data_IF_184898674321
#
_entry.id   IF_184898674321
#
_cell.length_a   1.000
_cell.length_b   1.000
_cell.length_c   1.000
_cell.angle_alpha   90.00
_cell.angle_beta   90.00
_cell.angle_gamma   90.00
#
_symmetry.space_group_name_H-M   'P 1'
#
loop_
_entity.id
_entity.type
_entity.pdbx_description
1 polymer ?
#
# COMPACT_ATOMS: atom_id res chain seq x y z
N UNK A 1 -30.04 -2.79 -9.81
CA UNK A 1 -29.39 -2.95 -8.17
C UNK A 1 -30.55 -2.44 -7.44
N UNK A 2 -30.83 -3.39 -6.80
CA UNK A 2 -32.07 -3.51 -5.74
C UNK A 2 -31.13 -2.92 -4.10
N UNK A 3 -32.07 -1.81 -4.18
CA UNK A 3 -31.72 -0.83 -2.74
C UNK A 3 -32.55 -1.73 -1.47
N UNK A 4 -31.38 -1.34 -0.46
CA UNK A 4 -32.30 -1.66 0.88
C UNK A 4 -31.97 -0.50 1.94
N UNK A 5 -32.88 -0.54 2.85
CA UNK A 5 -32.61 0.84 3.84
C UNK A 5 -32.57 -0.07 5.07
N UNK A 6 -31.35 0.01 5.85
CA UNK A 6 -31.48 -0.50 7.70
C UNK A 6 -31.46 0.73 8.24
N UNK A 7 -32.92 0.67 9.14
CA UNK A 7 -33.09 1.67 10.21
C UNK A 7 -32.98 1.08 11.69
N UNK A 8 -32.19 1.56 12.41
CA UNK A 8 -31.94 1.22 13.43
C UNK A 8 -33.02 1.80 14.69
N UNK A 9 -33.62 0.84 15.35
CA UNK A 9 -35.07 1.36 16.00
C UNK A 9 -34.31 1.77 17.47
N UNK A 10 -33.11 1.53 18.19
CA UNK A 10 -32.38 2.65 19.09
C UNK A 10 -31.15 2.56 18.62
N UNK A 11 -30.54 3.32 19.85
CA UNK A 11 -29.17 4.01 20.16
C UNK A 11 -28.31 2.99 20.33
N UNK A 12 -28.41 1.80 20.27
CA UNK A 12 -27.74 0.53 20.38
C UNK A 12 -26.93 -0.30 19.01
N UNK A 13 -27.66 0.41 17.96
CA UNK A 13 -27.49 -0.02 17.07
C UNK A 13 -27.49 -1.55 16.85
N UNK A 14 -28.40 -2.30 17.55
CA UNK A 14 -28.16 -3.37 17.64
C UNK A 14 -29.55 -4.52 16.51
N UNK A 15 -30.73 -3.26 17.17
CA UNK A 15 -31.59 -4.45 16.66
C UNK A 15 -32.68 -3.22 15.11
N UNK A 16 -32.76 -3.57 14.31
CA UNK A 16 -32.97 -3.01 13.33
C UNK A 16 -34.32 -3.64 12.21
N UNK A 17 -34.52 -2.66 11.59
CA UNK A 17 -35.52 -2.87 10.15
C UNK A 17 -35.10 -2.59 9.02
N UNK A 18 -35.47 -3.65 8.27
CA UNK A 18 -34.82 -3.80 6.81
C UNK A 18 -35.91 -3.20 6.04
N UNK A 19 -35.93 -2.23 5.16
CA UNK A 19 -36.66 -2.07 3.92
C UNK A 19 -36.28 -2.35 2.38
N UNK A 20 -37.11 -2.77 1.46
CA UNK A 20 -36.80 -3.03 -0.08
C UNK A 20 -37.61 -2.45 -0.84
N UNK A 21 -36.56 -1.53 -1.91
CA UNK A 21 -36.98 -0.74 -3.05
C UNK A 21 -38.35 -2.17 -4.11
N UNK A 22 -37.78 -3.30 -3.92
CA UNK A 22 -39.06 -4.33 -4.50
C UNK A 22 -40.17 -4.57 -3.83
N UNK A 23 -40.36 -4.36 -2.91
CA UNK A 23 -41.80 -4.62 -1.84
C UNK A 23 -42.55 -2.80 -1.60
N UNK A 24 -43.17 -2.93 -2.57
CA UNK A 24 -43.96 -1.41 -2.77
C UNK A 24 -45.37 -1.21 -1.44
N UNK A 25 -45.06 -2.17 -0.28
CA UNK A 25 -45.81 -2.39 0.66
C UNK A 25 -44.21 -2.09 1.82
N UNK A 26 -44.78 -0.62 2.25
CA UNK A 26 -44.63 -0.40 3.39
C UNK A 26 -44.16 -0.82 4.37
N UNK A 27 -43.43 -2.53 4.09
CA UNK A 27 -43.48 -3.86 5.17
C UNK A 27 -41.79 -3.96 5.12
N UNK A 28 -41.68 -4.11 6.70
CA UNK A 28 -39.84 -3.89 6.96
C UNK A 28 -40.05 -5.44 7.37
N UNK A 29 -38.77 -5.88 7.43
CA UNK A 29 -38.30 -7.04 8.12
C UNK A 29 -37.11 -6.76 9.03
N UNK A 30 -37.95 -7.32 10.25
CA UNK A 30 -36.95 -6.92 11.89
C UNK A 30 -35.65 -8.13 12.14
N UNK A 31 -34.10 -7.59 12.60
CA UNK A 31 -33.74 -8.35 12.49
C UNK A 31 -32.66 -7.69 14.03
N UNK A 32 -32.16 -8.89 14.94
CA UNK A 32 -31.58 -8.56 15.92
C UNK A 32 -30.07 -7.70 15.73
N UNK A 33 -29.19 -8.21 14.46
CA UNK A 33 -27.94 -7.70 14.19
C UNK A 33 -27.83 -7.13 13.02
N UNK A 34 -26.87 -6.65 12.61
CA UNK A 34 -26.45 -6.31 11.46
C UNK A 34 -25.68 -7.88 10.77
N UNK A 35 -25.23 -8.88 11.45
CA UNK A 35 -24.63 -9.83 10.79
C UNK A 35 -25.74 -10.58 10.08
N UNK A 36 -27.07 -10.64 10.52
CA UNK A 36 -28.05 -11.51 9.77
C UNK A 36 -28.23 -10.93 8.19
N UNK A 37 -27.86 -9.86 7.97
CA UNK A 37 -28.05 -9.41 6.49
C UNK A 37 -27.08 -10.20 5.55
N UNK A 38 -26.42 -10.91 5.68
CA UNK A 38 -25.47 -11.95 5.15
C UNK A 38 -26.09 -12.57 4.05
N UNK A 39 -27.34 -12.54 3.81
CA UNK A 39 -28.35 -13.01 2.38
C UNK A 39 -27.78 -11.61 1.14
N UNK A 40 -27.43 -10.58 2.01
CA UNK A 40 -27.76 -9.21 0.49
C UNK A 40 -26.15 -9.45 -0.10
N UNK A 41 -25.83 -9.57 -1.36
CA UNK A 41 -25.24 -9.55 -2.05
C UNK A 41 -24.52 -8.23 -3.01
N UNK A 42 -23.12 -8.39 -3.75
CA UNK A 42 -22.58 -7.28 -3.94
C UNK A 42 -23.68 -6.63 -5.55
N UNK A 43 -24.72 -7.32 -5.57
CA UNK A 43 -25.61 -6.47 -6.45
C UNK A 43 -26.38 -5.85 -5.86
N UNK A 44 -26.49 -5.82 -5.22
CA UNK A 44 -27.84 -4.63 -3.55
C UNK A 44 -26.56 -3.75 -3.49
N UNK A 45 -27.33 -2.67 -3.31
CA UNK A 45 -26.85 -1.72 -2.07
C UNK A 45 -27.78 -1.18 -0.62
N UNK A 46 -27.04 -1.25 0.83
CA UNK A 46 -27.25 -1.22 1.69
C UNK A 46 -27.13 0.21 1.92
N UNK A 47 -28.60 1.05 2.73
CA UNK A 47 -28.43 2.46 3.24
C UNK A 47 -28.24 2.10 4.75
N UNK A 48 -27.70 2.30 5.44
CA UNK A 48 -27.45 2.53 7.33
C UNK A 48 -27.70 3.65 7.51
N UNK A 49 -29.13 3.76 8.03
CA UNK A 49 -29.48 5.11 8.97
C UNK A 49 -29.16 5.00 10.29
N UNK A 50 -27.63 5.73 11.03
CA UNK A 50 -27.22 5.63 11.97
C UNK A 50 -27.87 6.55 13.17
N UNK A 51 -28.77 6.28 14.03
CA UNK A 51 -29.50 7.32 15.05
C UNK A 51 -28.81 8.72 14.78
N UNK A 52 -29.45 9.54 15.08
CA UNK A 52 -29.23 10.92 14.89
C UNK A 52 -28.40 11.42 16.03
N UNK A 53 -28.80 10.86 17.78
CA UNK A 53 -28.59 11.08 18.51
C UNK A 53 -26.99 10.58 18.79
N UNK A 54 -26.39 9.73 17.91
CA UNK A 54 -25.01 9.49 17.90
C UNK A 54 -24.24 10.13 16.71
N UNK A 55 -24.42 10.93 16.48
CA UNK A 55 -23.70 11.78 15.02
C UNK A 55 -24.56 13.52 15.05
N UNK A 56 -23.53 14.09 16.00
CA UNK A 56 -23.43 15.61 15.74
C UNK A 56 -22.97 16.15 14.18
N UNK A 57 -23.66 17.02 14.25
CA UNK A 57 -23.18 17.72 12.53
C UNK A 57 -23.05 19.06 12.83
N UNK A 58 -22.07 19.54 12.15
CA UNK A 58 -21.49 21.49 12.43
C UNK A 58 -21.44 21.70 10.84
N UNK A 59 -21.84 23.23 10.52
CA UNK A 59 -21.26 23.30 9.01
C UNK A 59 -19.88 23.57 9.26
N UNK A 60 -19.23 23.39 8.34
CA UNK A 60 -17.38 23.69 8.26
C UNK A 60 -17.10 23.58 7.04
N UNK A 61 -17.17 25.11 6.61
CA UNK A 61 -17.08 26.00 5.07
C UNK A 61 -15.42 25.07 4.17
N UNK A 62 -15.79 24.39 3.58
CA UNK A 62 -14.28 23.54 2.96
C UNK A 62 -13.59 24.74 2.15
N UNK A 63 -12.07 25.15 2.51
CA UNK A 63 -11.70 25.56 1.99
C UNK A 63 -11.07 24.78 0.90
N UNK A 64 -10.75 24.78 -0.03
CA UNK A 64 -10.01 23.75 -1.07
C UNK A 64 -8.67 23.96 -0.99
N UNK A 65 -8.49 24.98 -0.92
CA UNK A 65 -6.61 25.83 -0.77
C UNK A 65 -5.82 25.29 0.57
N UNK A 66 -6.86 24.45 1.39
CA UNK A 66 -6.27 24.18 2.71
C UNK A 66 -5.64 23.15 2.97
N UNK A 67 -4.83 22.20 2.98
CA UNK A 67 -4.46 20.63 3.49
C UNK A 67 -5.38 20.18 4.51
N UNK A 68 -6.15 18.73 3.96
CA UNK A 68 -7.21 18.32 4.82
C UNK A 68 -6.51 18.52 6.48
N UNK A 69 -5.36 18.11 7.00
CA UNK A 69 -5.31 18.38 8.06
C UNK A 69 -5.27 19.34 9.00
N UNK A 70 -4.96 20.54 7.94
CA UNK A 70 -4.83 21.86 9.04
C UNK A 70 -6.72 22.10 8.59
N UNK A 71 -7.30 21.89 7.81
CA UNK A 71 -8.73 21.76 8.01
C UNK A 71 -9.43 21.07 9.18
N UNK A 72 -9.30 20.01 9.55
CA UNK A 72 -9.26 18.51 10.65
C UNK A 72 -9.03 19.92 11.78
N UNK A 73 -7.85 20.04 11.87
CA UNK A 73 -7.33 20.91 13.22
C UNK A 73 -7.92 22.40 13.61
N UNK A 74 -8.26 22.95 12.49
CA UNK A 74 -9.23 24.31 12.25
C UNK A 74 -10.88 23.67 13.12
N UNK A 75 -11.28 22.56 12.60
CA UNK A 75 -12.62 22.56 12.76
C UNK A 75 -12.99 22.07 14.08
N UNK A 76 -11.51 21.23 14.42
CA UNK A 76 -11.62 20.59 16.06
C UNK A 76 -12.01 22.24 17.41
N UNK A 77 -11.12 23.16 17.00
CA UNK A 77 -10.79 24.21 17.49
C UNK A 77 -12.07 24.46 17.82
N UNK A 78 -12.85 25.10 16.13
CA UNK A 78 -14.05 25.85 16.26
C UNK A 78 -15.03 24.70 17.20
N UNK A 79 -15.26 23.95 17.46
CA UNK A 79 -15.76 22.77 18.46
C UNK A 79 -15.84 22.19 19.71
N UNK A 80 -14.35 22.55 20.00
CA UNK A 80 -14.42 22.24 20.75
C UNK A 80 -14.95 22.03 22.18
N UNK A 81 -15.54 23.13 22.31
CA UNK A 81 -15.82 23.58 23.42
C UNK A 81 -17.43 23.18 23.37
N UNK A 82 -17.83 22.27 22.31
CA UNK A 82 -19.26 21.74 21.95
C UNK A 82 -19.58 20.04 21.99
N UNK A 83 -18.27 20.18 22.03
CA UNK A 83 -17.82 18.08 22.29
C UNK A 83 -17.78 17.81 23.32
N UNK A 84 -19.17 16.88 23.88
CA UNK A 84 -19.36 16.63 25.42
C UNK A 84 -17.56 15.33 25.78
N UNK A 85 -17.45 14.53 24.84
CA UNK A 85 -16.54 14.09 25.38
C UNK A 85 -15.07 14.18 24.44
N UNK A 86 -13.65 13.69 25.30
CA UNK A 86 -13.05 14.02 24.49
C UNK A 86 -12.22 13.68 23.03
N UNK A 87 -11.77 14.99 22.53
CA UNK A 87 -11.15 14.80 20.84
C UNK A 87 -10.91 13.47 20.94
N UNK A 88 -9.73 12.82 21.46
CA UNK A 88 -9.34 11.10 20.84
C UNK A 88 -10.34 10.09 20.91
N UNK A 89 -12.00 10.54 21.39
CA UNK A 89 -12.66 9.60 21.40
C UNK A 89 -13.73 9.63 20.45
N UNK A 90 -13.61 10.32 19.81
CA UNK A 90 -14.57 11.29 18.58
C UNK A 90 -13.35 10.81 17.44
N UNK A 91 -14.14 10.17 16.34
CA UNK A 91 -13.72 10.05 15.08
C UNK A 91 -15.04 11.18 14.22
N UNK A 92 -14.01 11.83 13.51
CA UNK A 92 -14.46 13.49 12.42
C UNK A 92 -14.37 12.98 10.72
N UNK A 93 -15.06 13.07 10.57
CA UNK A 93 -15.67 12.77 9.03
C UNK A 93 -16.46 13.69 8.30
N UNK A 94 -16.09 14.54 7.22
CA UNK A 94 -16.31 15.63 6.41
C UNK A 94 -17.01 14.76 5.03
N UNK A 95 -18.14 15.91 4.98
CA UNK A 95 -19.01 15.41 3.42
C UNK A 95 -19.22 16.81 3.38
N UNK A 96 -18.77 16.87 1.82
CA UNK A 96 -18.88 18.40 1.66
C UNK A 96 -18.83 19.45 3.06
N UNK A 97 -19.53 21.04 3.01
CA UNK A 97 -19.27 21.81 3.94
C UNK A 97 -19.58 21.25 5.34
N UNK A 98 -20.10 19.79 5.59
CA UNK A 98 -20.45 19.57 6.95
C UNK A 98 -19.62 18.72 7.47
N UNK A 99 -19.05 18.95 9.09
CA UNK A 99 -17.88 18.03 9.88
C UNK A 99 -19.01 17.08 10.41
N UNK A 100 -19.12 15.83 10.54
CA UNK A 100 -19.70 14.94 11.25
C UNK A 100 -18.38 14.32 12.14
N UNK A 101 -19.22 14.20 13.38
CA UNK A 101 -19.00 13.45 14.88
C UNK A 101 -19.40 12.60 15.55
N UNK A 102 -18.91 11.79 15.79
CA UNK A 102 -19.13 10.26 16.13
C UNK A 102 -18.11 9.40 17.34
N UNK A 103 -18.68 9.00 18.02
CA UNK A 103 -17.58 7.92 19.05
C UNK A 103 -17.11 7.18 18.56
N UNK A 104 -15.96 7.19 18.51
CA UNK A 104 -14.81 6.01 17.87
C UNK A 104 -15.36 4.93 17.89
N UNK A 105 -15.38 4.11 19.09
CA UNK A 105 -16.04 3.22 19.64
C UNK A 105 -17.40 2.71 18.93
N UNK A 106 -18.47 3.52 18.74
CA UNK A 106 -19.12 3.35 18.26
C UNK A 106 -19.54 3.18 16.41
N UNK A 107 -18.13 3.87 16.07
CA UNK A 107 -18.10 3.93 14.73
C UNK A 107 -17.70 2.90 14.53
N UNK A 108 -16.30 2.27 14.91
CA UNK A 108 -15.58 1.05 14.67
C UNK A 108 -16.11 -0.16 14.60
N UNK A 109 -17.04 -0.21 15.49
CA UNK A 109 -18.17 -1.33 16.01
C UNK A 109 -18.78 -1.29 14.39
N UNK A 110 -19.74 -0.59 14.20
CA UNK A 110 -20.99 -0.80 13.27
C UNK A 110 -19.74 -0.93 11.66
N UNK A 111 -18.45 -0.09 11.34
CA UNK A 111 -17.57 -0.48 10.34
C UNK A 111 -17.15 -1.95 10.24
N UNK A 112 -16.79 -2.50 11.19
CA UNK A 112 -16.50 -4.00 11.73
C UNK A 112 -17.62 -4.91 11.17
N UNK A 113 -18.95 -4.95 11.54
CA UNK A 113 -20.35 -5.78 10.89
C UNK A 113 -20.13 -5.26 9.69
N UNK A 114 -20.50 -4.22 9.54
CA UNK A 114 -20.99 -3.88 7.76
C UNK A 114 -19.83 -4.18 6.95
N UNK A 115 -18.10 -4.17 7.17
CA UNK A 115 -17.32 -4.68 6.59
C UNK A 115 -17.68 -6.11 6.04
N UNK A 116 -18.65 -6.96 7.08
CA UNK A 116 -18.27 -8.30 6.61
C UNK A 116 -19.20 -8.31 6.09
N UNK A 117 -20.27 -7.36 5.39
CA UNK A 117 -21.02 -8.00 4.09
C UNK A 117 -20.55 -7.93 2.82
N UNK A 118 -21.56 -8.64 2.03
CA UNK A 118 -20.69 -8.68 0.52
C UNK A 118 -21.90 -8.06 -0.39
N UNK A 119 -21.84 -6.93 0.13
CA UNK A 119 -23.02 -5.33 -0.05
C UNK A 119 -21.92 -4.23 -0.05
N UNK A 120 -22.72 -3.64 -1.53
CA UNK A 120 -22.29 -1.85 -1.40
C UNK A 120 -23.06 -1.22 -0.04
N UNK A 121 -22.27 -0.71 0.95
CA UNK A 121 -22.79 0.16 2.17
C UNK A 121 -22.49 1.42 1.88
N UNK A 122 -23.80 1.94 2.34
CA UNK A 122 -23.79 3.42 3.01
C UNK A 122 -23.83 3.70 4.15
N UNK A 123 -23.46 4.48 4.84
CA UNK A 123 -23.81 4.56 6.22
C UNK A 123 -23.86 6.01 6.61
N UNK A 124 -25.17 6.59 6.86
CA UNK A 124 -25.43 7.83 6.66
C UNK A 124 -26.43 8.29 8.39
N UNK A 125 -26.61 9.86 8.66
CA UNK A 125 -27.35 9.84 9.45
C UNK A 125 -28.89 10.08 8.84
N UNK A 126 -29.67 9.39 10.37
CA UNK A 126 -30.77 9.17 9.75
C UNK A 126 -32.21 10.68 9.39
N UNK A 127 -31.40 11.74 9.59
CA UNK A 127 -31.69 12.77 9.71
C UNK A 127 -31.49 13.50 7.94
N UNK A 128 -30.31 12.76 7.44
CA UNK A 128 -29.92 13.01 6.28
C UNK A 128 -30.89 12.71 5.03
N UNK A 129 -31.55 11.98 4.76
CA UNK A 129 -33.00 10.88 4.65
C UNK A 129 -33.94 11.91 4.13
N UNK A 130 -33.63 12.25 2.84
CA UNK A 130 -34.63 13.05 1.88
C UNK A 130 -34.00 14.79 2.08
N UNK A 131 -32.45 14.44 2.21
CA UNK A 131 -32.18 15.86 2.57
C UNK A 131 -31.83 16.57 1.24
N UNK A 132 -31.99 17.79 0.95
CA UNK A 132 -31.30 18.47 -0.59
C UNK A 132 -31.06 19.97 -0.23
N UNK A 133 -29.96 19.79 -0.74
CA UNK A 133 -28.72 21.05 -0.39
C UNK A 133 -29.50 22.46 -0.40
N UNK A 134 -29.41 23.23 0.23
CA UNK A 134 -29.74 24.31 0.52
C UNK A 134 -31.76 24.68 0.65
N UNK A 135 -32.31 23.62 0.77
CA UNK A 135 -33.69 23.68 1.34
C UNK A 135 -33.29 22.97 2.74
N UNK A 136 -34.33 23.57 3.76
CA UNK A 136 -35.06 22.82 5.01
C UNK A 136 -36.21 21.78 4.58
N UNK A 137 -35.92 20.51 5.24
CA UNK A 137 -36.85 19.38 5.32
C UNK A 137 -36.86 18.60 6.60
N UNK A 138 -38.34 17.87 6.71
CA UNK A 138 -38.76 17.68 7.55
C UNK A 138 -39.51 16.26 7.46
N UNK A 139 -38.91 15.26 7.67
CA UNK A 139 -39.45 14.09 7.25
C UNK A 139 -40.07 12.86 8.55
N UNK A 140 -41.41 12.68 8.81
CA UNK A 140 -41.90 11.76 9.59
C UNK A 140 -41.98 10.14 8.80
N UNK A 141 -41.08 9.39 9.71
CA UNK A 141 -40.43 8.67 9.30
C UNK A 141 -40.23 7.39 10.84
N UNK A 142 -41.14 6.36 10.83
CA UNK A 142 -41.14 5.24 11.99
C UNK A 142 -41.42 6.05 13.46
N UNK A 143 -42.21 7.20 13.51
CA UNK A 143 -42.23 7.68 14.64
C UNK A 143 -41.52 8.76 15.54
N UNK A 144 -41.02 8.83 14.02
CA UNK A 144 -39.82 10.24 14.37
C UNK A 144 -39.87 11.09 13.49
N UNK A 145 -39.20 12.12 13.64
CA UNK A 145 -39.55 13.90 12.43
C UNK A 145 -38.02 14.16 12.59
N UNK A 146 -37.00 13.59 11.23
CA UNK A 146 -35.82 13.85 10.73
C UNK A 146 -35.64 15.60 10.51
N UNK A 147 -35.08 16.53 10.68
CA UNK A 147 -34.76 17.89 10.65
C UNK A 147 -33.75 17.65 10.00
N UNK A 148 -33.80 18.00 8.44
CA UNK A 148 -32.59 18.40 7.65
C UNK A 148 -32.44 19.90 7.42
N UNK A 149 -31.42 20.87 7.71
CA UNK A 149 -31.21 21.61 7.41
C UNK A 149 -30.27 22.22 6.11
N UNK A 150 -30.66 23.43 5.49
CA UNK A 150 -30.25 23.86 4.26
C UNK A 150 -28.33 24.21 4.09
N UNK A 151 -27.84 24.04 5.82
CA UNK A 151 -26.46 24.29 5.82
C UNK A 151 -26.07 22.57 5.60
N UNK A 152 -26.96 21.45 5.53
CA UNK A 152 -26.47 20.19 5.39
C UNK A 152 -26.17 19.08 6.89
N UNK A 153 -26.89 20.21 8.16
CA UNK A 153 -26.58 19.66 9.20
C UNK A 153 -27.91 19.24 9.53
N UNK A 154 -28.62 18.74 10.49
CA UNK A 154 -29.67 17.65 11.01
C UNK A 154 -29.68 17.06 12.25
N UNK A 155 -31.00 16.97 12.71
CA UNK A 155 -31.07 15.87 14.16
C UNK A 155 -32.54 15.70 13.62
N UNK A 156 -33.09 14.21 14.82
CA UNK A 156 -34.22 13.76 14.66
C UNK A 156 -34.96 14.12 16.28
N UNK A 157 -36.44 14.03 16.29
CA UNK A 157 -36.86 14.07 17.46
C UNK A 157 -38.10 12.92 17.70
N UNK A 158 -38.43 12.47 18.65
CA UNK A 158 -39.65 11.71 18.69
C UNK A 158 -40.63 12.97 18.76
N UNK A 159 -42.15 11.74 18.46
CA UNK A 159 -43.27 12.73 18.77
C UNK A 159 -43.79 13.71 19.90
N UNK A 160 -42.75 13.03 20.85
CA UNK A 160 -43.09 13.44 22.32
C UNK A 160 -42.64 15.43 22.18
N UNK A 161 -41.64 15.29 21.34
CA UNK A 161 -40.56 16.19 21.84
C UNK A 161 -40.78 17.52 20.86
N UNK A 162 -41.22 16.94 19.47
CA UNK A 162 -41.62 17.76 18.24
C UNK A 162 -42.21 19.10 18.71
N UNK A 163 -43.55 19.16 19.09
CA UNK A 163 -43.62 20.48 19.47
C UNK A 163 -42.51 21.44 20.09
N UNK A 164 -42.04 21.18 20.93
CA UNK A 164 -41.33 22.05 21.95
C UNK A 164 -40.11 22.36 20.70
N UNK A 165 -39.83 21.14 19.92
CA UNK A 165 -38.30 21.38 19.22
C UNK A 165 -38.74 22.61 18.18
N UNK A 166 -40.08 22.06 17.35
CA UNK A 166 -40.55 23.63 16.67
C UNK A 166 -40.61 24.41 16.89
N UNK A 167 -41.16 24.86 17.91
CA UNK A 167 -41.01 26.49 18.85
C UNK A 167 -39.74 26.33 18.97
N UNK A 168 -38.98 25.96 19.79
CA UNK A 168 -37.94 26.53 19.50
C UNK A 168 -36.56 26.93 17.78
N UNK A 169 -37.59 26.27 17.51
CA UNK A 169 -36.58 26.61 15.75
C UNK A 169 -37.32 28.08 15.56
N UNK A 170 -38.91 27.84 15.95
CA UNK A 170 -39.78 29.20 15.02
C UNK A 170 -39.35 30.30 15.66
N UNK A 171 -38.58 30.47 17.04
CA UNK A 171 -38.25 31.19 17.86
C UNK A 171 -36.88 31.57 17.83
N UNK A 172 -35.89 30.82 17.10
CA UNK A 172 -34.89 31.28 16.51
C UNK A 172 -34.18 31.37 14.92
N UNK A 173 -35.57 31.00 14.23
CA UNK A 173 -35.26 31.02 12.78
C UNK A 173 -36.84 31.39 12.77
N UNK A 174 -37.46 32.75 12.83
CA UNK A 174 -38.71 33.75 12.17
C UNK A 174 -39.14 33.13 10.71
N UNK A 175 -38.09 32.94 9.75
CA UNK A 175 -38.63 32.53 8.20
C UNK A 175 -38.56 31.41 8.15
N UNK A 176 -38.58 29.79 8.88
CA UNK A 176 -37.79 28.86 8.79
C UNK A 176 -39.37 28.60 8.03
N UNK A 177 -39.06 27.77 6.60
CA UNK A 177 -39.96 27.36 5.71
C UNK A 177 -39.74 25.69 5.26
N UNK A 178 -39.78 24.96 6.00
CA UNK A 178 -39.06 23.49 5.31
C UNK A 178 -40.57 23.35 4.62
N UNK A 179 -39.76 22.24 3.88
CA UNK A 179 -40.30 21.22 2.58
C UNK A 179 -40.95 19.75 3.62
N UNK A 180 -41.69 19.69 4.11
CA UNK A 180 -42.35 18.54 4.87
C UNK A 180 -43.16 17.38 4.00
N UNK A 181 -42.34 16.17 4.09
CA UNK A 181 -42.98 15.09 4.25
C UNK A 181 -44.00 13.98 5.36
N UNK A 182 -44.82 13.66 5.19
CA UNK A 182 -45.99 13.31 6.44
C UNK A 182 -46.74 12.84 5.86
N UNK A 183 -47.41 11.49 6.50
CA UNK A 183 -48.78 10.57 6.25
C UNK A 183 -49.58 11.33 7.33
N UNK A 184 -49.03 12.07 8.45
CA UNK A 184 -50.22 12.42 9.20
C UNK A 184 -50.13 13.89 9.32
N UNK A 185 -51.12 14.66 10.35
CA UNK A 185 -51.29 15.89 10.60
C UNK A 185 -50.84 15.93 11.63
N UNK A 186 -50.04 15.28 12.24
CA UNK A 186 -49.32 16.04 13.48
C UNK A 186 -48.40 17.78 13.16
N UNK A 187 -47.58 17.54 12.07
CA UNK A 187 -46.84 18.57 11.77
C UNK A 187 -47.88 19.48 11.25
N UNK A 188 -49.33 19.65 10.74
CA UNK A 188 -50.01 20.50 10.15
C UNK A 188 -50.58 21.34 11.83
N UNK A 189 -50.83 21.09 12.64
CA UNK A 189 -50.88 21.83 14.08
C UNK A 189 -49.78 23.02 14.36
N UNK A 190 -48.64 21.86 13.99
CA UNK A 190 -47.08 23.31 14.33
C UNK A 190 -47.02 24.33 13.25
N UNK A 191 -47.12 24.18 11.92
CA UNK A 191 -46.74 24.56 10.52
C UNK A 191 -47.84 24.78 9.45
N UNK A 192 -48.79 25.32 10.07
CA UNK A 192 -50.58 25.81 9.92
C UNK A 192 -50.18 26.21 8.15
N UNK A 193 -49.55 27.02 7.95
CA UNK A 193 -49.38 27.78 6.48
C UNK A 193 -48.73 26.48 5.24
N UNK A 194 -48.33 25.47 6.44
CA UNK A 194 -47.11 24.72 5.12
C UNK A 194 -48.28 23.31 4.81
N UNK A 195 -48.09 23.02 3.35
CA UNK A 195 -48.95 21.98 2.90
C UNK A 195 -47.92 20.20 2.85
N UNK A 196 -48.12 19.63 3.35
CA UNK A 196 -47.14 18.33 3.54
C UNK A 196 -47.68 17.23 2.43
N UNK A 197 -46.44 17.13 1.72
CA UNK A 197 -46.27 16.44 0.89
C UNK A 197 -46.45 14.90 1.93
N UNK A 198 -46.88 13.95 0.60
CA UNK A 198 -47.05 12.59 0.97
C UNK A 198 -45.39 12.14 1.05
N UNK A 199 -45.14 11.43 2.02
CA UNK A 199 -44.02 10.57 1.85
C UNK A 199 -44.36 9.41 1.76
N UNK A 200 -43.36 8.70 0.93
CA UNK A 200 -43.76 7.26 -0.04
C UNK A 200 -42.03 7.06 0.35
N UNK A 201 -41.68 5.37 0.72
CA UNK A 201 -40.00 5.14 0.40
C UNK A 201 -39.82 4.85 -0.93
N UNK A 202 -40.56 4.72 -1.85
CA UNK A 202 -40.26 4.77 -3.02
C UNK A 202 -39.40 6.40 -3.32
N UNK A 203 -39.69 7.58 -2.79
CA UNK A 203 -39.49 9.38 -3.21
C UNK A 203 -37.95 8.36 -2.36
N UNK A 204 -37.54 7.85 -1.25
CA UNK A 204 -36.28 7.93 -1.10
C UNK A 204 -35.61 6.82 -2.23
N UNK A 205 -35.79 6.06 -2.19
CA UNK A 205 -35.05 5.02 -3.11
C UNK A 205 -34.98 5.58 -4.26
N UNK A 206 -35.59 6.56 -5.15
CA UNK A 206 -35.17 7.33 -6.18
C UNK A 206 -34.28 8.58 -5.63
N UNK A 207 -34.08 8.86 -5.06
CA UNK A 207 -33.54 9.92 -4.42
C UNK A 207 -31.44 9.35 -4.89
N UNK A 208 -30.56 10.17 -5.53
CA UNK A 208 -29.79 10.51 -5.91
C UNK A 208 -28.58 9.78 -4.47
N UNK A 209 -28.05 8.55 -4.03
CA UNK A 209 -27.44 8.14 -3.17
C UNK A 209 -26.41 8.28 -2.79
N UNK A 210 -25.42 9.09 -4.46
CA UNK A 210 -23.76 9.74 -4.42
C UNK A 210 -24.34 11.31 -3.53
N UNK A 211 -25.48 11.44 -3.32
CA UNK A 211 -25.43 12.89 -2.78
C UNK A 211 -25.91 12.77 -1.03
N UNK A 212 -25.39 11.81 -0.77
CA UNK A 212 -26.06 11.27 0.91
C UNK A 212 -24.42 11.07 1.71
N UNK A 213 -24.53 11.58 2.57
CA UNK A 213 -23.19 11.76 3.12
C UNK A 213 -22.67 9.99 3.92
N UNK A 214 -21.33 9.83 3.51
CA UNK A 214 -21.05 8.21 3.64
C UNK A 214 -20.51 8.68 4.57
N UNK A 215 -20.31 7.84 5.92
CA UNK A 215 -19.64 8.10 6.80
C UNK A 215 -19.06 6.46 7.49
N UNK A 216 -19.79 5.74 6.18
CA UNK A 216 -18.89 3.95 6.33
C UNK A 216 -17.43 3.97 5.60
N UNK A 217 -16.60 3.66 6.23
CA UNK A 217 -14.66 2.98 6.42
C UNK A 217 -14.64 1.80 6.58
N UNK A 218 -13.91 1.39 5.14
CA UNK A 218 -13.82 -0.08 5.34
C UNK A 218 -13.00 -0.35 6.43
N UNK A 219 -13.22 -1.58 7.32
CA UNK A 219 -12.71 -1.91 8.55
C UNK A 219 -11.51 -3.44 8.13
N UNK A 220 -10.03 -2.83 8.27
CA UNK A 220 -9.06 -3.59 7.67
C UNK A 220 -8.81 -4.70 8.98
N UNK A 221 -9.44 -5.72 8.46
CA UNK A 221 -8.43 -7.24 9.18
C UNK A 221 -8.71 -8.39 7.92
N UNK A 222 -7.66 -9.07 8.33
CA UNK A 222 -7.46 -10.18 7.71
C UNK A 222 -8.99 -11.15 7.02
N UNK A 223 -9.90 -11.27 7.98
CA UNK A 223 -11.64 -11.67 7.61
C UNK A 223 -12.20 -10.70 6.86
N UNK A 224 -12.01 -9.70 6.97
CA UNK A 224 -12.44 -8.47 6.05
C UNK A 224 -12.06 -8.64 4.47
N UNK A 225 -10.76 -8.47 4.76
CA UNK A 225 -10.10 -9.04 3.31
C UNK A 225 -10.17 -10.07 2.96
N UNK A 226 -10.30 -11.41 3.23
CA UNK A 226 -10.96 -12.39 3.11
C UNK A 226 -11.83 -12.72 2.89
N UNK A 227 -13.28 -11.94 3.16
CA UNK A 227 -14.17 -12.64 2.88
C UNK A 227 -14.83 -11.29 1.29
N UNK A 228 -13.83 -9.61 1.39
CA UNK A 228 -14.71 -9.07 0.20
C UNK A 228 -14.18 -10.18 -0.63
N UNK A 229 -12.57 -10.35 -0.62
CA UNK A 229 -11.97 -10.80 -1.90
C UNK A 229 -12.30 -12.30 -2.62
N UNK A 230 -13.23 -12.44 -1.63
CA UNK A 230 -13.45 -14.46 -1.63
C UNK A 230 -12.11 -14.95 -1.91
N UNK A 231 -11.10 -14.53 -1.19
CA UNK A 231 -9.82 -15.18 -1.17
C UNK A 231 -9.94 -16.51 -0.19
N UNK A 232 -9.29 -18.02 -0.69
CA UNK A 232 -9.47 -18.72 0.03
C UNK A 232 -8.01 -18.60 0.47
N UNK A 233 -8.30 -20.08 2.30
CA UNK A 233 -7.17 -19.77 2.73
C UNK A 233 -5.93 -20.22 1.98
N UNK A 234 -5.75 -20.65 0.97
CA UNK A 234 -4.57 -21.10 0.19
C UNK A 234 -3.51 -20.03 -0.23
N UNK A 235 -4.55 -18.96 -0.81
CA UNK A 235 -4.80 -18.17 -1.68
C UNK A 235 -3.99 -16.63 -0.61
N UNK A 236 -4.72 -16.44 0.32
CA UNK A 236 -4.18 -15.48 1.56
C UNK A 236 -2.90 -16.03 2.03
N UNK A 237 -2.82 -17.34 1.91
CA UNK A 237 -1.29 -18.08 2.62
C UNK A 237 -0.33 -17.65 1.48
N UNK A 238 -0.16 -17.84 0.29
CA UNK A 238 0.23 -17.82 -0.73
C UNK A 238 0.95 -16.10 -0.90
N UNK A 239 0.02 -15.73 -0.98
CA UNK A 239 0.48 -13.88 -0.64
C UNK A 239 0.92 -13.12 0.58
N UNK A 240 0.70 -14.06 1.82
CA UNK A 240 1.77 -13.51 2.51
C UNK A 240 2.86 -14.15 2.72
N UNK A 241 3.21 -15.53 2.17
CA UNK A 241 4.24 -16.08 2.02
C UNK A 241 5.52 -15.24 0.81
N UNK A 242 4.39 -14.74 -0.43
CA UNK A 242 4.92 -14.01 -1.20
C UNK A 242 5.79 -12.44 -1.02
N UNK A 243 5.22 -11.90 -0.15
CA UNK A 243 4.94 -10.41 0.60
C UNK A 243 6.33 -10.95 1.53
N UNK A 244 6.55 -11.99 2.25
CA UNK A 244 7.35 -12.00 3.51
C UNK A 244 8.70 -12.47 2.45
N UNK A 245 8.85 -13.00 1.49
CA UNK A 245 9.63 -13.26 0.61
C UNK A 245 10.03 -11.93 -0.04
N UNK A 246 9.42 -11.05 -0.55
CA UNK A 246 9.88 -9.57 -1.61
C UNK A 246 10.48 -9.08 -0.41
N UNK A 247 10.49 -9.06 1.06
CA UNK A 247 11.22 -8.44 2.34
C UNK A 247 12.70 -8.99 2.66
N UNK A 248 11.83 -10.42 2.69
CA UNK A 248 13.26 -11.26 3.07
C UNK A 248 14.32 -11.55 2.58
N UNK A 249 14.05 -11.86 0.89
CA UNK A 249 15.33 -12.44 0.21
C UNK A 249 15.90 -11.45 0.07
N UNK A 250 15.97 -9.81 -0.01
CA UNK A 250 16.63 -9.05 -0.18
C UNK A 250 17.78 -8.54 0.92
N UNK A 251 17.16 -8.78 2.05
CA UNK A 251 17.50 -8.61 3.64
C UNK A 251 18.50 -10.07 3.85
N UNK A 252 18.41 -11.31 3.34
CA UNK A 252 19.49 -12.66 3.16
C UNK A 252 20.51 -12.15 2.32
N UNK A 253 20.02 -10.95 0.99
CA UNK A 253 21.34 -11.18 0.08
C UNK A 253 22.32 -10.00 0.81
N UNK A 254 21.53 -8.92 1.49
CA UNK A 254 22.82 -8.06 1.51
C UNK A 254 23.14 -8.80 3.25
N UNK A 255 22.99 -9.85 3.79
CA UNK A 255 23.60 -10.02 5.11
C UNK A 255 25.19 -11.00 4.39
N UNK A 256 24.56 -12.05 2.96
CA UNK A 256 25.47 -12.57 2.49
C UNK A 256 26.46 -12.08 1.82
N UNK A 257 25.95 -10.38 1.29
CA UNK A 257 26.75 -9.77 0.43
C UNK A 257 28.12 -9.22 1.54
N UNK A 258 27.66 -8.73 3.01
CA UNK A 258 28.25 -8.02 3.93
C UNK A 258 29.37 -9.42 4.44
N UNK A 259 28.77 -10.12 4.24
CA UNK A 259 30.10 -11.53 5.13
C UNK A 259 31.20 -11.71 3.56
N UNK A 260 30.48 -11.36 2.66
CA UNK A 260 31.53 -11.96 1.62
C UNK A 260 32.71 -10.68 1.51
N UNK A 261 32.03 -9.31 1.57
CA UNK A 261 32.97 -8.30 1.95
C UNK A 261 33.79 -8.06 2.91
N UNK A 262 33.59 -9.20 4.26
CA UNK A 262 34.26 -9.14 5.63
C UNK A 262 35.58 -10.26 4.72
N UNK A 263 35.04 -11.04 4.22
CA UNK A 263 35.95 -12.48 3.54
C UNK A 263 36.98 -11.57 2.75
N UNK A 264 36.26 -10.91 1.25
CA UNK A 264 37.49 -9.76 0.50
C UNK A 264 38.08 -9.39 1.30
N UNK A 265 37.88 -8.64 2.12
CA UNK A 265 38.28 -7.81 2.96
C UNK A 265 39.65 -8.43 3.56
N UNK A 266 39.45 -9.10 4.23
CA UNK A 266 40.36 -10.17 5.30
C UNK A 266 41.35 -11.00 4.21
N UNK A 267 41.06 -11.64 3.38
CA UNK A 267 42.12 -12.18 2.56
C UNK A 267 42.81 -10.93 1.78
N UNK A 268 42.24 -9.62 1.38
CA UNK A 268 43.26 -8.86 0.88
C UNK A 268 44.10 -8.42 2.20
N UNK A 269 43.70 -8.30 3.25
CA UNK A 269 44.92 -7.47 4.42
C UNK A 269 46.02 -8.84 4.37
N UNK A 270 45.84 -10.47 4.42
CA UNK A 270 46.62 -11.36 4.57
C UNK A 270 47.39 -11.32 3.46
N UNK A 271 46.58 -11.26 2.04
CA UNK A 271 48.11 -10.56 1.08
C UNK A 271 48.88 -9.78 1.62
N UNK A 272 48.10 -8.73 1.53
CA UNK A 272 49.63 -7.75 1.96
C UNK A 272 50.19 -7.67 2.52
N UNK A 273 49.73 -8.21 4.09
CA UNK A 273 50.42 -8.33 5.28
C UNK A 273 51.85 -9.33 4.62
N UNK A 274 51.20 -10.64 3.65
CA UNK A 274 52.45 -11.35 3.49
C UNK A 274 53.35 -10.35 2.73
N UNK A 275 53.00 -9.80 2.00
CA UNK A 275 54.25 -8.57 1.06
C UNK A 275 55.09 -7.77 2.28
N UNK A 276 54.96 -6.56 3.28
CA UNK A 276 54.35 -6.62 4.03
C UNK A 276 53.97 -6.49 5.55
N UNK A 277 54.82 -6.42 6.34
CA UNK A 277 54.59 -7.05 7.72
C UNK A 277 54.29 -5.55 8.32
N UNK A 278 54.58 -4.56 7.97
CA UNK A 278 54.19 -3.38 8.88
C UNK A 278 52.87 -2.45 8.26
N UNK A 279 51.87 -3.46 6.96
CA UNK A 279 51.02 -2.96 6.58
C UNK A 279 49.77 -2.87 7.78
N UNK A 280 49.47 -1.94 8.75
CA UNK A 280 48.07 -2.45 9.73
C UNK A 280 46.98 -1.87 8.94
N UNK A 281 46.65 -1.56 8.14
CA UNK A 281 45.28 -1.24 7.23
C UNK A 281 45.21 -1.19 5.77
N UNK A 282 44.64 -1.89 5.01
CA UNK A 282 44.15 -1.90 3.47
C UNK A 282 43.37 -0.86 3.53
N UNK A 283 43.21 0.36 2.89
CA UNK A 283 42.73 1.42 2.72
C UNK A 283 42.05 1.63 0.97
N UNK A 284 43.55 1.48 0.45
CA UNK A 284 43.61 1.95 -0.65
C UNK A 284 44.40 0.51 -1.64
N UNK A 285 43.64 -0.49 -2.15
CA UNK A 285 44.85 -1.62 -2.53
C UNK A 285 45.41 -1.44 -3.53
N UNK A 286 45.33 -0.10 -4.79
CA UNK A 286 45.91 -0.57 -5.66
C UNK A 286 47.22 0.91 -5.68
N UNK A 287 46.69 1.46 -4.69
CA UNK A 287 47.59 2.85 -4.37
C UNK A 287 49.05 2.63 -3.59
N UNK A 288 48.25 1.35 -2.46
CA UNK A 288 49.33 1.01 -1.86
C UNK A 288 50.28 -0.22 -2.37
N UNK A 289 50.07 -1.13 -3.46
CA UNK A 289 50.83 -1.80 -4.42
C UNK A 289 51.73 -0.55 -4.63
N UNK A 290 51.12 0.12 -5.51
CA UNK A 290 52.15 1.21 -6.49
C UNK A 290 53.43 1.94 -5.61
N UNK A 291 52.69 2.17 -4.10
CA UNK A 291 53.98 2.63 -3.22
C UNK A 291 54.83 1.21 -2.88
N UNK A 292 54.39 0.05 -2.64
CA UNK A 292 55.30 -0.74 -1.92
C UNK A 292 56.43 -1.27 -3.51
N UNK A 293 55.59 -1.49 -4.62
CA UNK A 293 56.75 -0.94 -5.38
C UNK A 293 57.27 -0.82 -6.21
N UNK A 294 57.61 0.78 -5.60
CA UNK A 294 58.34 2.16 -5.77
C UNK A 294 59.24 1.81 -4.90
N UNK A 295 59.21 1.35 -3.50
CA UNK A 295 60.23 0.95 -2.39
C UNK A 295 60.99 0.04 -2.35
N UNK A 296 60.59 -0.79 -3.30
CA UNK A 296 61.46 -2.08 -3.34
C UNK A 296 63.07 -1.81 -3.94
N UNK A 297 63.70 -2.31 -3.55
CA UNK A 297 65.09 -2.13 -4.20
C UNK A 297 64.80 -2.13 -5.32
N UNK A 298 65.31 -1.44 -6.63
CA UNK A 298 65.70 -2.19 -7.84
C UNK A 298 67.16 -2.99 -7.75
N UNK A 299 66.92 -4.34 -7.64
CA UNK A 299 67.91 -5.17 -7.53
C UNK A 299 68.01 -5.05 -9.41
N UNK A 300 69.10 -4.41 -9.72
CA UNK A 300 69.95 -4.62 -10.88
C UNK A 300 70.56 -5.64 -11.34
N UNK A 301 69.76 -6.68 -11.42
CA UNK A 301 70.00 -7.84 -12.02
C UNK A 301 68.54 -7.50 -13.09
N UNK A 302 68.86 -6.95 -14.62
CA UNK A 302 68.37 -6.67 -16.02
C UNK A 302 67.94 -8.05 -15.88
N UNK A 303 66.89 -8.53 -15.51
CA UNK A 303 66.00 -9.61 -16.21
C UNK A 303 65.14 -9.21 -16.80
N UNK A 304 65.19 -8.37 -17.96
CA UNK A 304 64.45 -7.89 -19.03
C UNK A 304 63.05 -8.68 -19.21
N UNK A 305 62.21 -8.89 -17.77
CA UNK A 305 61.17 -9.27 -18.63
C UNK A 305 60.43 -9.22 -19.48
N UNK A 306 60.67 -9.83 -20.95
CA UNK A 306 59.92 -9.14 -22.16
C UNK A 306 58.57 -9.39 -21.73
N UNK A 307 58.02 -8.12 -21.50
CA UNK A 307 56.16 -8.48 -21.13
C UNK A 307 55.75 -8.34 -22.91
N UNK A 308 55.91 -7.68 -24.04
CA UNK A 308 55.50 -7.54 -25.00
C UNK A 308 55.76 -9.25 -25.45
N UNK A 309 56.31 -9.68 -24.92
CA UNK A 309 56.05 -11.52 -25.17
C UNK A 309 54.67 -12.18 -24.92
N UNK A 310 53.95 -11.67 -24.03
CA UNK A 310 53.01 -11.71 -23.49
C UNK A 310 51.51 -11.59 -24.34
N UNK A 311 51.82 -10.56 -25.55
CA UNK A 311 50.79 -9.94 -26.22
C UNK A 311 50.27 -11.62 -27.25
N UNK A 312 50.69 -12.40 -27.39
CA UNK A 312 50.12 -13.13 -28.25
C UNK A 312 49.16 -14.05 -27.39
N UNK A 313 49.04 -14.42 -26.12
CA UNK A 313 47.68 -14.14 -25.26
C UNK A 313 46.38 -12.93 -25.76
N UNK A 314 46.55 -11.71 -26.52
CA UNK A 314 45.75 -11.28 -26.88
C UNK A 314 44.85 -12.08 -28.07
N UNK A 315 45.27 -12.96 -28.33
CA UNK A 315 44.86 -13.94 -29.89
C UNK A 315 44.04 -14.93 -29.34
N UNK A 316 44.07 -15.02 -28.11
CA UNK A 316 43.24 -16.26 -27.74
C UNK A 316 42.07 -15.41 -27.17
N UNK A 317 40.65 -16.14 -27.22
CA UNK A 317 39.62 -15.49 -26.15
C UNK A 317 39.77 -15.79 -25.13
N UNK A 318 39.71 -14.74 -24.07
CA UNK A 318 40.01 -14.69 -22.42
C UNK A 318 38.72 -16.03 -22.34
N UNK A 319 37.71 -16.01 -22.84
CA UNK A 319 36.53 -17.15 -22.48
C UNK A 319 37.07 -18.44 -22.39
N UNK A 320 38.66 -18.98 -23.48
CA UNK A 320 39.04 -20.23 -23.34
C UNK A 320 39.97 -20.74 -22.93
N UNK A 321 40.57 -19.67 -21.85
CA UNK A 321 41.57 -19.23 -20.90
C UNK A 321 41.14 -20.03 -19.18
N UNK A 322 41.26 -20.78 -18.84
CA UNK A 322 40.69 -21.47 -17.52
C UNK A 322 41.96 -20.95 -16.22
N UNK A 323 43.08 -21.23 -16.71
CA UNK A 323 44.59 -20.67 -16.09
C UNK A 323 45.59 -20.40 -16.93
N UNK A 324 46.14 -19.39 -15.39
CA UNK A 324 47.71 -18.88 -16.54
C UNK A 324 48.45 -19.21 -15.35
N UNK A 325 49.52 -19.26 -14.96
CA UNK A 325 50.46 -19.80 -14.12
C UNK A 325 51.97 -19.48 -14.60
N UNK A 326 52.20 -18.30 -14.03
CA UNK A 326 54.23 -17.91 -14.73
C UNK A 326 54.73 -18.62 -13.94
N UNK A 327 56.23 -18.92 -13.75
CA UNK A 327 57.26 -18.78 -12.84
C UNK A 327 57.72 -18.08 -13.72
N UNK A 328 57.82 -17.05 -12.88
CA UNK A 328 59.14 -15.95 -12.98
C UNK A 328 60.93 -16.33 -12.86
N UNK A 329 60.86 -17.80 -11.75
CA UNK A 329 62.24 -18.23 -11.83
C UNK A 329 62.66 -19.26 -13.12
N UNK A 330 61.69 -19.71 -13.53
CA UNK A 330 62.10 -20.69 -14.46
C UNK A 330 61.88 -19.74 -16.26
N UNK A 331 61.57 -18.64 -16.23
CA UNK A 331 60.67 -18.00 -17.36
C UNK A 331 60.04 -18.20 -18.38
N UNK A 332 59.01 -19.19 -17.27
CA UNK A 332 58.11 -20.14 -18.16
C UNK A 332 56.51 -19.81 -17.67
N UNK A 333 55.44 -19.77 -18.33
CA UNK A 333 54.10 -19.45 -18.55
C UNK A 333 53.37 -21.05 -18.58
N UNK A 334 52.49 -21.64 -18.39
CA UNK A 334 51.62 -21.97 -18.21
C UNK A 334 50.26 -22.26 -18.11
N UNK A 335 49.91 -22.19 -19.43
CA UNK A 335 48.71 -22.18 -20.07
C UNK A 335 47.00 -23.46 -20.36
N UNK A 336 46.10 -23.30 -19.18
CA UNK A 336 45.47 -24.00 -19.47
C UNK A 336 44.29 -23.66 -20.12
N UNK A 337 43.97 -24.29 -21.55
CA UNK A 337 43.34 -23.87 -22.66
C UNK A 337 41.93 -25.46 -22.62
N UNK A 338 40.41 -24.63 -23.23
CA UNK A 338 39.60 -25.07 -23.01
C UNK A 338 38.51 -24.78 -24.07
N UNK A 339 38.69 -26.24 -24.91
CA UNK A 339 37.77 -25.97 -25.82
C UNK A 339 38.00 -24.76 -27.49
N UNK A 340 39.18 -24.25 -27.05
CA UNK A 340 40.04 -23.73 -28.69
C UNK A 340 39.70 -24.43 -29.92
N UNK A 341 39.41 -23.98 -30.96
CA UNK A 341 39.32 -24.41 -32.58
C UNK A 341 40.56 -24.64 -32.67
N UNK A 342 41.15 -26.01 -33.18
CA UNK A 342 42.15 -26.61 -34.02
C UNK A 342 42.52 -25.57 -35.07
N UNK A 343 41.99 -24.12 -35.55
CA UNK A 343 42.60 -23.66 -36.28
C UNK A 343 43.07 -22.20 -35.54
N UNK A 344 42.37 -21.77 -34.49
CA UNK A 344 43.15 -20.50 -33.49
C UNK A 344 44.39 -21.71 -33.02
N UNK A 345 43.94 -22.15 -32.10
CA UNK A 345 45.70 -23.44 -31.78
C UNK A 345 46.78 -23.30 -32.72
N UNK A 346 46.32 -23.20 -34.28
CA UNK A 346 47.81 -23.44 -35.22
C UNK A 346 47.77 -21.78 -34.78
N UNK A 347 47.04 -20.67 -35.20
CA UNK A 347 47.19 -19.67 -35.07
C UNK A 347 48.12 -18.86 -34.23
N UNK A 348 47.92 -19.78 -32.81
CA UNK A 348 48.77 -19.19 -31.47
C UNK A 348 50.31 -19.90 -31.65
N UNK A 349 50.31 -21.42 -32.35
CA UNK A 349 51.66 -21.62 -32.64
C UNK A 349 52.39 -21.15 -33.31
N UNK A 350 51.66 -20.79 -34.63
CA UNK A 350 52.70 -19.94 -35.54
C UNK A 350 52.78 -18.33 -34.98
N UNK A 351 52.06 -17.95 -34.51
CA UNK A 351 52.49 -17.03 -33.76
C UNK A 351 53.08 -16.41 -32.86
N UNK A 352 53.38 -18.09 -31.72
CA UNK A 352 54.63 -18.41 -30.62
C UNK A 352 56.12 -18.31 -31.61
N UNK A 353 55.88 -19.16 -32.68
CA UNK A 353 57.10 -19.26 -33.50
C UNK A 353 57.70 -17.64 -34.01
N UNK A 354 56.95 -16.86 -34.10
CA UNK A 354 57.39 -15.18 -34.57
C UNK A 354 57.65 -14.41 -34.15
N UNK A 355 57.17 -14.85 -32.68
CA UNK A 355 57.88 -13.90 -31.53
C UNK A 355 59.03 -14.33 -30.82
N UNK A 356 59.52 -15.64 -31.27
CA UNK A 356 60.45 -16.05 -30.65
C UNK A 356 60.07 -16.49 -28.96
N UNK A 357 58.87 -17.01 -29.61
CA UNK A 357 58.53 -17.51 -27.83
C UNK A 357 58.83 -19.61 -28.05
N UNK A 358 59.75 -20.00 -27.23
CA UNK A 358 59.52 -21.52 -27.92
C UNK A 358 58.49 -22.26 -26.59
N UNK A 359 57.85 -23.13 -27.59
CA UNK A 359 56.81 -24.00 -27.13
C UNK A 359 57.56 -25.49 -26.33
N UNK A 360 57.64 -25.25 -24.73
CA UNK A 360 58.54 -26.27 -24.21
C UNK A 360 57.66 -27.68 -23.75
N UNK A 361 56.26 -27.49 -23.90
CA UNK A 361 55.46 -28.86 -23.38
C UNK A 361 54.20 -28.89 -23.99
N UNK A 362 53.11 -29.46 -24.60
CA UNK A 362 52.24 -29.03 -24.96
C UNK A 362 51.34 -30.56 -24.81
N UNK A 363 50.75 -30.63 -23.57
CA UNK A 363 49.94 -31.72 -22.94
C UNK A 363 48.12 -31.69 -23.70
N UNK A 364 47.96 -31.79 -24.72
CA UNK A 364 46.79 -31.53 -26.02
C UNK A 364 45.65 -32.52 -25.89
N UNK A 365 44.38 -32.60 -25.30
CA UNK A 365 43.88 -33.47 -26.05
C UNK A 365 42.85 -32.96 -27.35
N UNK A 366 42.96 -33.09 -28.37
CA UNK A 366 42.06 -32.66 -29.58
C UNK A 366 41.14 -33.42 -29.74
N UNK A 367 39.59 -33.32 -29.82
CA UNK A 367 38.26 -33.89 -29.99
C UNK A 367 37.03 -32.55 -30.75
N UNK A 368 36.93 -33.76 -31.77
CA UNK A 368 35.51 -32.99 -32.57
C UNK A 368 36.28 -31.57 -33.13
N UNK A 369 37.43 -30.87 -33.79
CA UNK A 369 37.77 -29.83 -33.98
C UNK A 369 38.01 -28.84 -32.63
N UNK A 370 37.96 -29.54 -31.92
CA UNK A 370 38.25 -28.60 -30.72
C UNK A 370 40.19 -29.02 -30.29
N UNK A 371 40.26 -28.23 -29.21
CA UNK A 371 41.70 -28.16 -28.43
C UNK A 371 41.52 -27.97 -26.83
N UNK A 372 42.14 -28.92 -26.29
CA UNK A 372 41.95 -28.55 -24.48
C UNK A 372 43.01 -29.17 -24.02
N UNK A 373 43.80 -28.77 -22.83
CA UNK A 373 44.71 -28.80 -22.20
C UNK A 373 45.52 -27.96 -21.74
N UNK A 374 46.80 -28.64 -21.12
CA UNK A 374 47.99 -27.12 -21.15
C UNK A 374 49.21 -26.75 -22.40
N UNK A 375 49.26 -26.19 -22.22
CA UNK A 375 50.58 -25.70 -22.70
C UNK A 375 51.77 -24.61 -22.42
N UNK A 376 52.67 -24.97 -22.04
CA UNK A 376 54.06 -24.35 -21.22
C UNK A 376 54.94 -23.82 -22.20
N UNK A 377 54.77 -22.38 -21.78
CA UNK A 377 56.14 -21.52 -23.31
C UNK A 377 57.16 -20.90 -22.46
N UNK A 378 58.03 -20.83 -23.15
CA UNK A 378 59.05 -19.73 -22.39
C UNK A 378 59.15 -18.66 -23.05
N UNK A 379 59.19 -18.00 -22.07
CA UNK A 379 60.00 -16.16 -22.40
C UNK A 379 61.10 -15.82 -22.25
N UNK A 380 62.38 -16.87 -22.22
CA UNK A 380 63.43 -16.31 -22.02
C UNK A 380 63.84 -16.35 -23.80
N UNK A 381 64.57 -15.06 -23.65
CA UNK A 381 65.25 -15.23 -24.64
C UNK A 381 66.87 -15.58 -24.58
N UNK A 382 66.83 -16.56 -25.86
CA UNK A 382 67.84 -17.34 -25.96
C UNK A 382 69.10 -16.48 -26.88
#
# INVERSE_FOLDING_TARGET
MTKYIAYFNDTSCQSLNLYSDIDSSESYQSFSNLDELNFLDDSCTLIVLIPSLLVSSYHSQKNDDIPKDIHLANFISDIDNKIVNQISENKFIFHEDVGYIIDKSIIDKLNKSLTLLNTNVYLTPEYSFLSKAGEDTIVEFDNKYFFSYCDGTGTSVTFDSLRDYCHIIKNTNHNYQPVIYSNTNNLKEVFHDIKPLEFSLDTFFNHQISLLPNLYSFYYSLNSIKRKFSFTSLQLALLTVSLFSILFIPSLIIVKNNKNAELYNEATFNIFTSINNDIKKVVRPRSQIDSIMSQMPSNDQDQDINLPSLDYLKQINIENIERVFIDFNQSTMTESLNEISSLQFNVIKTFSQQMNISILNEDIISKNNKVSGLITVSFKNE
#
